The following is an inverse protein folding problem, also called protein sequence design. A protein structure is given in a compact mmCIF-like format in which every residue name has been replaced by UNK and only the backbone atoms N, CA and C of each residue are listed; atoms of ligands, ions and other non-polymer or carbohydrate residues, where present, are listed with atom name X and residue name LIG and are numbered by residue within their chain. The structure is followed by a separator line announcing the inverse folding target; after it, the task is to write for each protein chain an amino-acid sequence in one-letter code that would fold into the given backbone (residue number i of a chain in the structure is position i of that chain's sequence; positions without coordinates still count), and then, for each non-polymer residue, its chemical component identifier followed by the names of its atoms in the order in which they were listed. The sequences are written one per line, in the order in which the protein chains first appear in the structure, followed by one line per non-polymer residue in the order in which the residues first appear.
data_IF_501896732143
#
_entry.id   IF_501896732143
#
_cell.length_a   1.000
_cell.length_b   1.000
_cell.length_c   1.000
_cell.angle_alpha   90.00
_cell.angle_beta   90.00
_cell.angle_gamma   90.00
#
_symmetry.space_group_name_H-M   'P 1'
#
loop_
_entity.id
_entity.type
_entity.pdbx_description
1 polymer ?
#
# COMPACT_ATOMS: atom_id res chain seq x y z
N UNK A 1 -34.66 -16.04 -63.51
CA UNK A 1 -33.55 -15.46 -62.70
C UNK A 1 -32.33 -16.71 -62.19
N UNK A 2 -31.22 -16.16 -62.76
CA UNK A 2 -30.16 -17.14 -62.33
C UNK A 2 -29.68 -16.76 -61.39
N UNK A 3 -29.89 -17.88 -60.49
CA UNK A 3 -29.32 -18.82 -59.03
C UNK A 3 -27.68 -18.73 -59.42
N UNK A 4 -27.32 -17.88 -60.53
CA UNK A 4 -25.78 -18.29 -59.70
C UNK A 4 -24.96 -18.22 -58.04
N UNK A 5 -24.60 -19.64 -57.59
CA UNK A 5 -24.64 -19.59 -56.54
C UNK A 5 -23.38 -18.33 -55.87
N UNK A 6 -23.70 -17.53 -55.33
CA UNK A 6 -22.45 -16.53 -54.55
C UNK A 6 -21.08 -17.36 -54.17
N UNK A 7 -21.34 -18.49 -53.19
CA UNK A 7 -20.56 -18.92 -52.87
C UNK A 7 -19.82 -20.27 -53.72
N UNK A 8 -19.46 -19.67 -55.15
CA UNK A 8 -19.34 -20.93 -55.67
C UNK A 8 -17.62 -20.67 -56.59
N UNK A 9 -16.73 -21.59 -56.47
CA UNK A 9 -15.51 -21.91 -57.34
C UNK A 9 -15.51 -21.39 -58.54
N UNK A 10 -16.63 -21.47 -59.04
CA UNK A 10 -16.91 -20.91 -60.60
C UNK A 10 -17.10 -19.13 -61.06
N UNK A 11 -17.76 -18.08 -59.99
CA UNK A 11 -17.59 -17.13 -59.21
C UNK A 11 -15.99 -16.52 -59.67
N UNK A 12 -15.83 -15.56 -60.47
CA UNK A 12 -14.52 -14.81 -60.46
C UNK A 12 -14.32 -14.15 -58.99
N UNK A 13 -15.46 -13.28 -58.79
CA UNK A 13 -15.43 -12.48 -57.62
C UNK A 13 -15.23 -13.23 -56.11
N UNK A 14 -15.94 -14.39 -56.09
CA UNK A 14 -15.68 -15.10 -54.83
C UNK A 14 -14.28 -15.46 -54.93
N UNK A 15 -13.75 -16.02 -56.09
CA UNK A 15 -12.31 -16.93 -56.20
C UNK A 15 -11.23 -15.62 -55.58
N UNK A 16 -11.56 -14.26 -56.17
CA UNK A 16 -10.70 -13.41 -56.02
C UNK A 16 -10.57 -12.78 -54.46
N UNK A 17 -11.77 -13.09 -53.64
CA UNK A 17 -11.84 -12.60 -52.54
C UNK A 17 -11.20 -13.36 -52.02
N UNK A 18 -11.43 -14.76 -51.95
CA UNK A 18 -10.88 -15.81 -51.04
C UNK A 18 -9.22 -15.67 -51.29
N UNK A 19 -8.71 -16.11 -52.59
CA UNK A 19 -7.00 -16.01 -52.82
C UNK A 19 -6.77 -14.44 -52.06
N UNK A 20 -7.08 -13.26 -51.67
CA UNK A 20 -6.91 -12.32 -51.43
C UNK A 20 -6.87 -12.55 -49.88
N UNK A 21 -7.55 -13.31 -49.20
CA UNK A 21 -7.64 -13.53 -47.89
C UNK A 21 -6.62 -14.57 -47.45
N UNK A 22 -6.27 -15.54 -48.59
CA UNK A 22 -5.35 -16.64 -48.30
C UNK A 22 -4.30 -15.95 -48.15
N UNK A 23 -3.83 -14.84 -49.62
CA UNK A 23 -2.46 -14.18 -49.07
C UNK A 23 -2.19 -13.26 -48.20
N UNK A 24 -3.45 -12.40 -47.61
CA UNK A 24 -3.12 -11.62 -46.67
C UNK A 24 -2.95 -12.43 -45.35
N UNK A 25 -3.69 -13.55 -45.36
CA UNK A 25 -3.20 -14.61 -44.08
C UNK A 25 -1.83 -15.50 -44.37
N UNK A 26 -1.29 -15.74 -45.25
CA UNK A 26 0.03 -16.22 -45.24
C UNK A 26 1.11 -14.94 -45.19
N UNK A 27 0.83 -13.90 -45.61
CA UNK A 27 1.71 -12.91 -45.87
C UNK A 27 1.94 -12.34 -43.98
N UNK A 28 0.81 -12.53 -43.23
CA UNK A 28 0.76 -12.43 -41.91
C UNK A 28 1.35 -13.03 -40.86
N UNK A 29 1.43 -14.47 -41.07
CA UNK A 29 1.85 -15.73 -40.88
C UNK A 29 3.35 -15.47 -40.98
N UNK A 30 4.01 -15.32 -42.43
CA UNK A 30 5.82 -14.75 -42.45
C UNK A 30 5.79 -14.03 -41.84
N UNK A 31 5.60 -12.92 -41.68
CA UNK A 31 5.92 -12.09 -40.90
C UNK A 31 5.86 -12.39 -39.58
N UNK A 32 4.95 -12.88 -38.81
CA UNK A 32 4.35 -13.40 -36.99
C UNK A 32 5.69 -14.18 -37.04
N UNK A 33 5.85 -15.18 -37.63
CA UNK A 33 6.36 -16.45 -37.55
C UNK A 33 7.74 -16.37 -38.04
N UNK A 34 7.78 -15.93 -39.33
CA UNK A 34 9.50 -15.72 -40.00
C UNK A 34 10.24 -14.58 -39.63
N UNK A 35 9.70 -13.25 -39.64
CA UNK A 35 10.51 -12.19 -40.09
C UNK A 35 10.68 -11.54 -38.59
N UNK A 36 9.69 -11.50 -37.75
CA UNK A 36 9.51 -11.36 -36.22
C UNK A 36 11.11 -11.38 -35.69
N UNK A 37 10.79 -13.27 -35.40
CA UNK A 37 11.87 -13.95 -34.77
C UNK A 37 13.30 -13.38 -35.40
N UNK A 38 13.24 -13.71 -36.86
CA UNK A 38 14.60 -13.00 -37.10
C UNK A 38 15.21 -11.29 -37.15
N UNK A 39 14.52 -10.91 -36.87
CA UNK A 39 14.94 -9.49 -37.09
C UNK A 39 15.23 -8.77 -35.16
N UNK A 40 14.35 -9.94 -34.29
CA UNK A 40 14.40 -9.43 -33.21
C UNK A 40 15.18 -10.47 -32.30
N UNK A 41 16.39 -10.22 -31.42
CA UNK A 41 17.16 -11.19 -30.86
C UNK A 41 16.62 -11.31 -29.61
N UNK A 42 15.66 -10.69 -28.81
CA UNK A 42 14.57 -10.96 -27.70
C UNK A 42 14.21 -12.34 -27.45
N UNK A 43 14.51 -13.06 -26.49
CA UNK A 43 14.56 -14.31 -26.02
C UNK A 43 13.04 -14.77 -26.04
N UNK A 44 12.20 -13.50 -25.87
CA UNK A 44 10.76 -13.56 -25.63
C UNK A 44 9.98 -14.40 -27.80
N UNK A 45 11.02 -14.22 -28.22
CA UNK A 45 10.84 -14.62 -29.98
C UNK A 45 11.74 -15.48 -30.45
N UNK A 46 12.67 -16.13 -29.70
CA UNK A 46 13.30 -17.71 -29.84
C UNK A 46 12.19 -18.77 -30.13
N UNK A 47 12.26 -18.90 -31.45
CA UNK A 47 11.11 -20.36 -31.64
C UNK A 47 9.64 -20.28 -31.66
N UNK A 48 9.05 -20.70 -32.54
CA UNK A 48 7.47 -20.80 -33.15
C UNK A 48 6.75 -21.26 -31.69
N UNK A 49 6.91 -22.15 -30.88
CA UNK A 49 6.39 -22.41 -29.19
C UNK A 49 6.25 -21.22 -28.93
N UNK A 50 7.23 -20.52 -28.57
CA UNK A 50 7.27 -19.13 -27.71
C UNK A 50 6.96 -18.38 -27.81
N UNK A 51 6.29 -17.43 -29.29
CA UNK A 51 5.89 -16.78 -30.33
C UNK A 51 4.13 -17.04 -29.41
N UNK A 52 3.35 -18.47 -29.88
CA UNK A 52 2.62 -18.85 -29.64
C UNK A 52 2.20 -18.92 -28.01
N UNK A 53 3.02 -19.02 -27.17
CA UNK A 53 2.51 -18.86 -25.52
C UNK A 53 2.58 -17.22 -25.16
N UNK A 54 3.67 -16.50 -26.02
CA UNK A 54 3.51 -15.24 -25.85
C UNK A 54 2.02 -14.34 -26.17
N UNK A 55 2.21 -14.78 -27.71
CA UNK A 55 0.84 -14.21 -28.31
C UNK A 55 -0.86 -14.73 -27.01
N UNK A 56 -0.64 -15.61 -26.86
CA UNK A 56 -1.75 -15.85 -25.95
C UNK A 56 -1.88 -15.82 -24.51
N UNK A 57 -0.86 -14.69 -24.17
CA UNK A 57 -0.40 -14.56 -22.54
C UNK A 57 -0.55 -15.33 -21.75
N UNK A 58 0.40 -17.10 -21.71
CA UNK A 58 0.93 -17.41 -21.48
C UNK A 58 1.98 -17.04 -20.58
N UNK A 59 2.41 -16.47 -19.26
CA UNK A 59 3.27 -16.25 -18.89
C UNK A 59 4.35 -17.80 -18.59
N UNK A 60 5.31 -18.01 -18.83
CA UNK A 60 6.24 -19.41 -19.05
C UNK A 60 6.95 -19.21 -17.77
N UNK A 61 7.11 -18.62 -17.43
CA UNK A 61 7.87 -18.65 -15.90
C UNK A 61 8.18 -16.83 -15.02
N UNK A 62 7.29 -17.16 -14.06
CA UNK A 62 7.39 -15.93 -12.89
C UNK A 62 8.50 -15.74 -12.54
N UNK A 63 9.67 -15.31 -13.64
CA UNK A 63 11.00 -15.64 -12.83
C UNK A 63 11.85 -16.85 -12.27
N UNK A 64 12.73 -17.41 -12.55
CA UNK A 64 13.33 -18.15 -12.11
C UNK A 64 14.09 -16.83 -11.15
N UNK A 65 13.52 -16.81 -9.91
CA UNK A 65 14.52 -15.42 -8.92
C UNK A 65 15.84 -16.11 -9.00
N UNK A 66 16.48 -15.50 -9.56
CA UNK A 66 18.13 -15.44 -9.76
C UNK A 66 18.46 -14.64 -8.28
N UNK A 67 18.54 -15.60 -7.41
CA UNK A 67 18.83 -15.74 -5.86
C UNK A 67 17.49 -13.98 -5.40
N UNK A 68 16.95 -14.56 -4.37
CA UNK A 68 15.81 -13.07 -3.71
C UNK A 68 17.48 -12.14 -3.57
N UNK A 69 16.98 -10.73 -3.83
CA UNK A 69 18.22 -10.02 -3.46
C UNK A 69 17.62 -10.09 -1.57
N UNK A 70 18.03 -10.24 -0.40
CA UNK A 70 18.15 -10.07 0.51
C UNK A 70 17.95 -8.55 0.75
N UNK A 71 16.76 -7.87 1.75
CA UNK A 71 16.57 -6.26 1.85
C UNK A 71 17.52 -5.99 2.71
N UNK A 72 18.11 -5.06 2.36
CA UNK A 72 19.56 -3.98 3.13
C UNK A 72 19.03 -3.93 4.34
N UNK A 73 17.63 -3.90 5.04
CA UNK A 73 16.64 -2.97 6.06
C UNK A 73 16.12 -4.49 6.58
N UNK A 74 15.38 -4.15 8.10
CA UNK A 74 14.32 -5.30 8.49
C UNK A 74 12.96 -4.67 7.74
N UNK A 75 12.56 -5.57 7.01
CA UNK A 75 10.91 -5.46 6.40
C UNK A 75 10.21 -5.49 7.69
N UNK A 76 8.56 -4.93 7.58
CA UNK A 76 7.67 -5.12 8.22
C UNK A 76 7.22 -6.86 8.12
N UNK A 77 6.94 -7.57 8.75
CA UNK A 77 6.61 -8.81 8.57
C UNK A 77 5.22 -9.16 9.28
N UNK A 78 4.88 -8.00 9.77
CA UNK A 78 3.34 -8.22 10.27
C UNK A 78 2.36 -7.93 8.96
N UNK A 79 1.42 -9.61 9.00
CA UNK A 79 0.42 -9.57 7.99
C UNK A 79 -0.48 -9.50 9.47
N UNK A 80 -1.85 -8.70 8.36
CA UNK A 80 -3.11 -8.05 9.34
C UNK A 80 -4.19 -8.88 8.43
N UNK A 81 -5.28 -9.19 9.52
CA UNK A 81 -6.04 -9.94 8.99
C UNK A 81 -7.38 -9.10 9.36
N UNK A 82 -8.60 -9.27 8.83
CA UNK A 82 -9.86 -8.16 9.09
C UNK A 82 -10.15 -8.64 10.52
N UNK A 83 -10.22 -10.29 10.91
CA UNK A 83 -11.01 -10.39 12.24
C UNK A 83 -10.02 -10.72 13.31
N UNK A 84 -8.53 -10.45 13.29
CA UNK A 84 -7.72 -10.30 14.00
C UNK A 84 -7.62 -9.83 15.35
N UNK A 85 -8.81 -9.32 15.73
CA UNK A 85 -9.11 -8.68 16.70
C UNK A 85 -10.27 -8.76 17.29
N UNK A 86 -11.71 -9.98 16.42
CA UNK A 86 -12.85 -9.99 16.69
C UNK A 86 -13.17 -10.85 18.16
N UNK A 87 -12.36 -11.52 18.77
CA UNK A 87 -12.42 -12.46 19.96
C UNK A 87 -11.93 -11.44 21.41
N UNK A 88 -11.37 -10.00 20.86
CA UNK A 88 -11.26 -9.04 22.08
C UNK A 88 -12.30 -9.22 23.15
N UNK A 89 -12.60 -9.02 23.71
CA UNK A 89 -13.02 -9.67 25.18
C UNK A 89 -12.76 -8.16 26.40
N UNK A 90 -13.57 -7.91 27.38
CA UNK A 90 -13.63 -7.04 28.89
C UNK A 90 -12.22 -7.47 29.53
N UNK A 91 -11.68 -8.94 29.28
CA UNK A 91 -10.92 -9.13 29.73
C UNK A 91 -9.48 -8.86 29.25
N UNK A 92 -9.27 -9.13 28.47
CA UNK A 92 -8.03 -8.69 26.75
C UNK A 92 -7.71 -6.72 27.45
N UNK A 93 -9.19 -6.22 27.05
CA UNK A 93 -8.90 -4.90 27.71
C UNK A 93 -8.39 -4.43 29.04
N UNK A 94 -8.84 -5.07 29.81
CA UNK A 94 -8.57 -4.96 31.26
C UNK A 94 -7.05 -5.21 31.61
N UNK A 95 -6.44 -6.26 30.37
CA UNK A 95 -5.14 -7.08 30.64
C UNK A 95 -4.32 -5.65 29.81
N UNK A 96 -4.85 -5.14 29.01
CA UNK A 96 -4.37 -4.08 28.29
C UNK A 96 -4.07 -3.11 28.96
N UNK A 97 -5.44 -2.49 29.41
CA UNK A 97 -5.16 -1.18 30.78
C UNK A 97 -3.77 -1.36 31.52
N UNK A 98 -3.92 -3.11 32.06
CA UNK A 98 -2.89 -2.86 33.10
C UNK A 98 -1.04 -2.52 32.66
N UNK A 99 -0.99 -3.55 31.64
CA UNK A 99 0.22 -3.24 30.95
C UNK A 99 0.39 -2.18 29.88
N UNK A 100 -0.21 -1.19 30.03
CA UNK A 100 -0.60 0.12 29.06
C UNK A 100 -0.15 1.25 30.46
N UNK A 101 0.11 0.83 31.37
CA UNK A 101 0.60 1.68 32.84
C UNK A 101 1.96 2.31 32.47
N UNK A 102 3.09 1.52 31.72
CA UNK A 102 4.23 1.90 31.53
C UNK A 102 4.14 2.80 30.77
N UNK A 103 3.20 3.19 29.05
CA UNK A 103 2.92 3.95 28.70
C UNK A 103 2.31 4.80 29.20
N UNK A 104 1.46 5.35 29.29
CA UNK A 104 0.76 6.38 30.22
C UNK A 104 1.87 7.65 30.32
N UNK A 105 3.26 7.65 30.82
CA UNK A 105 4.16 8.41 30.91
C UNK A 105 3.89 9.42 29.37
N UNK A 106 4.41 8.83 28.09
CA UNK A 106 4.73 9.04 27.30
C UNK A 106 2.97 9.80 26.17
N UNK A 107 1.89 8.81 25.79
CA UNK A 107 1.15 8.30 25.65
C UNK A 107 -0.50 9.24 26.34
N UNK A 108 -0.21 9.52 27.66
CA UNK A 108 -0.81 10.20 28.36
C UNK A 108 -1.43 9.11 29.07
N UNK A 109 -2.84 9.18 30.30
CA UNK A 109 -2.94 8.10 31.02
C UNK A 109 -4.44 7.90 30.43
N UNK A 110 -4.91 8.69 29.27
CA UNK A 110 -5.93 8.31 28.46
C UNK A 110 -5.92 8.13 27.12
N UNK A 111 -4.02 7.96 26.74
CA UNK A 111 -3.67 7.61 25.76
C UNK A 111 -3.78 8.77 24.79
N UNK A 112 -4.17 10.28 25.08
CA UNK A 112 -3.84 11.14 24.97
C UNK A 112 -2.85 11.81 25.55
N UNK A 113 -1.82 12.40 24.58
CA UNK A 113 0.02 12.59 25.01
C UNK A 113 -0.25 14.50 24.86
N UNK A 114 0.11 15.10 26.06
CA UNK A 114 0.79 15.83 26.25
C UNK A 114 2.82 16.86 25.67
N UNK A 115 3.34 15.21 25.30
CA UNK A 115 4.29 15.37 25.31
C UNK A 115 4.99 15.20 24.02
N UNK A 116 4.20 15.27 23.10
CA UNK A 116 4.12 15.50 21.77
C UNK A 116 4.58 13.89 21.09
N UNK A 117 4.28 12.76 21.58
CA UNK A 117 4.07 11.50 21.28
C UNK A 117 2.69 11.48 20.81
N UNK A 118 2.81 10.09 20.14
CA UNK A 118 1.46 10.16 19.21
C UNK A 118 0.16 9.85 20.48
N UNK A 119 -0.86 10.31 20.08
CA UNK A 119 -2.19 9.94 20.57
C UNK A 119 -2.83 8.59 20.25
N UNK A 120 -2.52 7.77 21.12
CA UNK A 120 -3.62 6.23 21.01
C UNK A 120 -4.71 6.13 21.19
N UNK A 121 -5.34 7.04 22.07
CA UNK A 121 -6.82 6.63 22.26
C UNK A 121 -7.47 6.67 21.34
N UNK A 122 -8.27 5.50 20.57
CA UNK A 122 -9.69 5.51 19.83
C UNK A 122 -8.62 5.04 18.11
N UNK A 123 -7.25 4.79 18.40
CA UNK A 123 -6.49 4.45 17.19
C UNK A 123 -6.75 2.81 17.50
N UNK A 124 -7.12 2.15 15.53
CA UNK A 124 -7.32 1.07 15.38
C UNK A 124 -6.13 0.22 16.53
N UNK A 125 -6.56 -1.29 16.65
CA UNK A 125 -6.00 -2.15 17.37
C UNK A 125 -4.78 -2.67 16.48
N UNK A 126 -5.31 -2.83 15.21
CA UNK A 126 -4.51 -3.10 14.22
C UNK A 126 -2.92 -3.25 14.20
N UNK A 127 -3.29 -1.46 13.60
CA UNK A 127 -2.47 -0.25 13.76
C UNK A 127 -1.15 -0.42 15.18
N UNK A 128 -1.78 -0.42 16.26
CA UNK A 128 -1.19 -0.34 17.02
C UNK A 128 -0.38 -1.49 17.48
N UNK A 129 -1.07 -2.82 17.15
CA UNK A 129 -0.02 -3.94 17.41
C UNK A 129 0.67 -4.00 16.21
N UNK A 130 0.93 -3.54 15.09
CA UNK A 130 1.64 -3.62 13.83
C UNK A 130 2.47 -2.46 14.04
N UNK A 131 2.70 -1.41 15.20
CA UNK A 131 3.70 -0.55 15.43
C UNK A 131 4.39 -1.30 16.29
N UNK A 132 3.57 -2.05 17.66
CA UNK A 132 4.31 -2.62 18.93
C UNK A 132 5.65 -3.79 17.93
N UNK A 133 5.04 -4.76 17.06
CA UNK A 133 5.50 -5.58 16.50
C UNK A 133 6.96 -5.45 16.03
N UNK A 134 6.52 -4.13 14.78
CA UNK A 134 7.66 -3.10 14.10
C UNK A 134 8.77 -2.70 14.97
N UNK A 135 8.39 -1.98 15.72
CA UNK A 135 9.21 -2.01 17.08
C UNK A 135 10.10 -2.95 17.73
N UNK A 136 9.66 -3.80 18.01
CA UNK A 136 9.96 -5.12 18.56
C UNK A 136 11.16 -5.55 17.57
N UNK A 137 10.59 -6.14 16.31
CA UNK A 137 11.42 -6.47 15.21
C UNK A 137 12.32 -5.90 14.76
N UNK A 138 12.39 -4.66 14.87
CA UNK A 138 12.94 -3.79 14.60
C UNK A 138 12.91 -3.10 12.56
N UNK A 139 11.92 -3.73 12.31
CA UNK A 139 11.94 -2.84 10.90
C UNK A 139 10.92 -1.88 11.33
N UNK A 140 10.97 -1.11 12.63
CA UNK A 140 10.57 0.37 12.70
C UNK A 140 11.30 0.85 14.23
N UNK A 141 12.40 1.03 13.94
CA UNK A 141 13.41 1.78 15.04
C UNK A 141 12.95 2.96 15.77
N UNK A 142 12.77 3.04 16.90
CA UNK A 142 13.06 4.10 17.26
C UNK A 142 13.65 4.28 19.28
N UNK A 143 14.65 4.70 19.47
CA UNK A 143 15.40 5.01 20.60
C UNK A 143 14.53 4.82 21.56
N UNK A 144 13.03 5.68 21.51
CA UNK A 144 12.28 4.99 22.70
C UNK A 144 11.46 4.21 22.53
N UNK A 145 10.97 3.93 21.41
CA UNK A 145 9.71 3.10 21.76
C UNK A 145 10.03 1.60 21.42
N UNK A 146 11.82 1.39 20.78
CA UNK A 146 12.15 -0.04 20.36
C UNK A 146 12.44 -0.89 22.10
N UNK A 147 13.15 -0.01 22.66
CA UNK A 147 13.17 -0.52 24.17
C UNK A 147 11.94 -1.15 24.68
N UNK A 148 10.80 -0.31 24.83
CA UNK A 148 9.36 -0.33 25.34
C UNK A 148 8.49 -1.82 24.59
N UNK A 149 8.61 -1.93 23.75
CA UNK A 149 8.83 -3.14 22.72
C UNK A 149 9.02 -4.44 22.74
N UNK A 150 10.36 -4.44 23.19
CA UNK A 150 11.18 -5.68 23.44
C UNK A 150 10.48 -6.67 23.73
N UNK A 151 10.60 -6.51 25.10
CA UNK A 151 9.66 -7.76 25.88
C UNK A 151 8.73 -8.52 26.01
N UNK A 152 7.61 -7.77 25.19
CA UNK A 152 6.73 -8.11 24.90
C UNK A 152 5.83 -8.90 24.24
N UNK A 153 5.44 -9.96 25.10
CA UNK A 153 4.44 -11.24 24.81
C UNK A 153 4.08 -10.77 22.97
N UNK A 154 3.54 -11.70 22.62
CA UNK A 154 2.21 -11.46 21.45
C UNK A 154 1.27 -11.10 21.46
N UNK A 155 0.90 -11.58 22.88
CA UNK A 155 -0.49 -11.34 23.51
C UNK A 155 -0.90 -10.24 24.21
N UNK A 156 0.41 -9.72 24.71
CA UNK A 156 0.26 -8.50 25.30
C UNK A 156 0.49 -7.70 24.49
N UNK A 157 0.58 -7.24 23.61
CA UNK A 157 0.62 -6.14 22.53
C UNK A 157 -0.42 -6.05 22.08
N UNK A 158 -1.28 -7.20 21.41
CA UNK A 158 -3.00 -7.69 21.53
C UNK A 158 -3.89 -7.08 22.24
N UNK A 159 -3.24 -7.35 23.72
CA UNK A 159 -4.63 -6.63 24.52
C UNK A 159 -3.93 -5.25 24.63
N UNK A 160 -3.13 -4.66 24.67
CA UNK A 160 -2.12 -3.00 24.46
C UNK A 160 -3.03 -2.61 23.42
N UNK A 161 -3.09 -2.86 22.08
CA UNK A 161 -3.75 -2.30 21.11
C UNK A 161 -5.51 -2.72 21.25
N UNK A 162 -6.11 -3.52 21.74
CA UNK A 162 -7.48 -3.69 22.20
C UNK A 162 -7.76 -2.37 23.39
N UNK A 163 -6.78 -2.53 24.13
CA UNK A 163 -7.27 -1.16 25.13
C UNK A 163 -7.27 0.23 24.59
N UNK A 164 -6.16 0.38 24.16
CA UNK A 164 -5.97 1.91 23.30
C UNK A 164 -7.17 2.05 22.46
N UNK A 165 -7.33 1.23 21.21
CA UNK A 165 -8.85 1.17 20.52
C UNK A 165 -10.17 1.15 21.56
N UNK A 166 -9.91 0.85 22.06
CA UNK A 166 -11.10 1.16 23.18
C UNK A 166 -11.60 2.14 23.77
N UNK A 167 -10.59 2.92 24.17
CA UNK A 167 -10.32 4.73 24.51
C UNK A 167 -11.19 5.43 23.67
N UNK A 168 -11.83 6.67 24.34
CA UNK A 168 -12.32 7.57 23.58
C UNK A 168 -10.80 8.31 22.71
N UNK A 169 -11.11 8.64 21.19
CA UNK A 169 -10.25 9.33 20.83
C UNK A 169 -10.33 10.58 21.11
N UNK A 170 -9.49 11.66 20.64
CA UNK A 170 -9.19 12.90 20.35
C UNK A 170 -10.42 13.18 19.72
N UNK A 171 -11.06 14.65 19.49
CA UNK A 171 -12.03 15.27 19.29
C UNK A 171 -11.32 15.51 17.35
N UNK A 172 -11.97 15.00 16.03
CA UNK A 172 -11.84 15.03 15.33
C UNK A 172 -11.50 16.76 14.53
N UNK A 173 -10.74 17.07 13.88
CA UNK A 173 -10.54 17.92 13.33
C UNK A 173 -11.44 18.69 12.13
N UNK A 174 -12.03 19.53 12.73
CA UNK A 174 -13.35 20.38 11.74
C UNK A 174 -12.39 21.61 10.81
N UNK A 175 -13.07 22.03 9.45
CA UNK A 175 -12.40 22.91 9.02
C UNK A 175 -12.27 22.62 7.71
N UNK A 176 -12.20 23.61 6.64
CA UNK A 176 -11.73 23.40 5.41
C UNK A 176 -10.57 23.09 5.35
N UNK A 177 -10.62 21.35 4.97
CA UNK A 177 -9.10 20.70 4.45
C UNK A 177 -8.64 21.91 3.60
N UNK A 178 -6.43 21.64 3.90
CA UNK A 178 -5.81 22.17 2.71
C UNK A 178 -5.75 21.38 1.71
N UNK A 179 -5.68 21.78 0.22
CA UNK A 179 -5.72 20.90 -1.41
C UNK A 179 -4.82 19.96 -0.86
N UNK A 180 -4.02 20.16 -0.35
CA UNK A 180 -2.60 18.89 -0.48
C UNK A 180 -3.53 17.64 1.00
N UNK A 181 -4.43 17.88 1.77
CA UNK A 181 -5.06 16.58 2.35
C UNK A 181 -6.07 16.46 1.75
N UNK A 182 -7.05 17.40 1.42
CA UNK A 182 -8.61 17.29 0.75
C UNK A 182 -8.21 16.10 -0.56
N UNK A 183 -7.64 16.54 -1.36
CA UNK A 183 -7.32 16.14 -2.91
C UNK A 183 -6.04 15.70 -3.04
N UNK A 184 -4.86 16.22 -2.31
CA UNK A 184 -3.80 16.10 -2.62
C UNK A 184 -3.23 16.41 -3.81
N UNK A 185 -2.26 16.09 -4.72
CA UNK A 185 -1.46 16.22 -5.93
C UNK A 185 -1.37 15.00 -6.55
N UNK A 186 -2.48 14.38 -7.60
CA UNK A 186 -2.50 13.42 -8.32
C UNK A 186 -1.28 13.09 -9.22
N UNK A 187 -0.57 14.18 -10.13
CA UNK A 187 -0.01 14.26 -10.79
C UNK A 187 1.89 13.52 -10.59
N UNK A 188 1.38 14.10 -8.86
CA UNK A 188 3.22 13.78 -8.39
C UNK A 188 2.55 12.30 -7.48
N UNK A 189 2.06 11.33 -8.14
CA UNK A 189 1.26 10.16 -7.29
C UNK A 189 1.38 10.38 -5.58
N UNK A 190 0.79 11.59 -5.22
CA UNK A 190 -0.28 12.10 -3.82
C UNK A 190 -1.61 12.26 -3.95
N UNK A 191 -2.31 11.18 -3.54
CA UNK A 191 -3.95 10.67 -3.40
C UNK A 191 -4.30 11.54 -2.12
N UNK A 192 -5.48 12.23 -1.92
CA UNK A 192 -6.25 12.57 -1.09
C UNK A 192 -5.69 11.47 0.49
N UNK A 193 -5.32 12.26 1.61
CA UNK A 193 -4.92 11.33 2.75
C UNK A 193 -6.50 10.84 2.93
N UNK A 194 -7.47 11.15 3.35
CA UNK A 194 -8.87 10.66 3.62
C UNK A 194 -9.11 9.50 2.78
N UNK A 195 -8.32 9.42 1.19
CA UNK A 195 -9.11 7.67 0.75
C UNK A 195 -8.29 6.26 1.43
N UNK A 196 -7.09 6.91 2.37
CA UNK A 196 -6.48 5.32 3.02
C UNK A 196 -6.78 5.77 4.87
N UNK A 197 -6.64 7.08 5.35
CA UNK A 197 -6.85 7.70 6.85
C UNK A 197 -7.94 8.11 7.29
N UNK A 198 -9.31 8.20 6.68
CA UNK A 198 -10.15 8.70 6.76
C UNK A 198 -11.27 7.60 7.52
N UNK A 199 -11.75 8.45 8.34
CA UNK A 199 -12.80 7.71 9.72
C UNK A 199 -13.88 6.65 8.87
N UNK A 200 -14.52 6.58 8.34
CA UNK A 200 -15.57 5.61 7.45
C UNK A 200 -14.85 5.04 6.72
N UNK A 201 -13.54 5.30 5.53
CA UNK A 201 -13.19 4.28 4.47
C UNK A 201 -11.32 4.80 4.84
N UNK A 202 -11.26 4.03 5.82
CA UNK A 202 -9.89 3.14 6.43
C UNK A 202 -9.41 2.22 6.08
N UNK A 203 -7.91 2.22 5.18
CA UNK A 203 -7.35 0.89 5.01
C UNK A 203 -6.75 0.34 6.43
N UNK A 204 -6.96 -1.02 6.28
CA UNK A 204 -6.69 -1.66 7.43
C UNK A 204 -4.77 -1.61 7.44
N UNK A 205 -4.69 -1.47 8.95
CA UNK A 205 -3.07 -0.80 9.36
C UNK A 205 -3.39 0.30 9.10
N UNK A 206 -3.80 1.70 8.43
CA UNK A 206 -3.75 3.02 8.39
C UNK A 206 -3.99 3.81 9.12
N UNK A 207 -2.72 4.20 9.86
CA UNK A 207 -3.35 4.89 11.15
C UNK A 207 -4.22 6.27 11.08
N UNK A 208 -5.50 6.11 12.33
CA UNK A 208 -5.94 7.49 12.59
C UNK A 208 -5.12 8.64 12.45
N UNK A 209 -5.59 9.49 12.20
CA UNK A 209 -4.44 11.20 12.07
C UNK A 209 -5.41 11.93 12.77
N UNK A 210 -6.82 12.35 12.77
CA UNK A 210 -6.86 13.18 13.75
C UNK A 210 -6.92 13.50 14.97
N UNK A 211 -6.62 14.87 15.28
CA UNK A 211 -5.57 14.86 16.47
C UNK A 211 -4.55 14.49 17.03
N UNK A 212 -3.30 13.77 16.04
CA UNK A 212 -1.89 13.60 16.03
C UNK A 212 -1.39 14.90 16.72
N UNK A 213 -0.09 14.69 17.20
CA UNK A 213 0.48 16.13 17.36
C UNK A 213 1.10 16.63 16.13
N UNK A 214 1.40 17.46 15.27
CA UNK A 214 1.90 18.16 14.19
C UNK A 214 3.33 17.76 14.55
N UNK A 215 4.42 17.97 15.22
CA UNK A 215 5.72 17.45 15.53
C UNK A 215 5.50 16.16 15.25
N UNK A 216 4.94 15.21 15.92
CA UNK A 216 4.88 13.82 15.56
C UNK A 216 4.59 13.49 14.17
N UNK A 217 3.26 13.88 13.67
CA UNK A 217 3.14 13.54 11.98
C UNK A 217 4.23 14.15 11.19
N UNK A 218 4.47 15.43 11.18
CA UNK A 218 6.17 15.71 10.10
C UNK A 218 6.54 15.07 10.38
N UNK A 219 7.51 14.32 11.59
CA UNK A 219 8.55 14.14 12.06
C UNK A 219 8.06 12.09 11.18
N UNK A 220 7.03 12.06 11.26
CA UNK A 220 6.82 10.55 10.29
C UNK A 220 6.66 10.56 9.01
N UNK A 221 6.22 11.77 8.53
CA UNK A 221 6.23 12.67 6.79
C UNK A 221 7.69 12.12 6.15
N UNK A 222 8.46 12.41 7.34
CA UNK A 222 9.83 13.63 7.01
C UNK A 222 10.86 11.67 7.09
N UNK A 223 10.66 10.76 7.78
CA UNK A 223 11.49 9.91 7.90
C UNK A 223 10.44 8.88 6.74
N UNK A 224 9.35 8.69 6.43
CA UNK A 224 9.44 7.87 4.84
C UNK A 224 9.72 9.03 3.91
N UNK A 225 9.43 10.23 3.96
CA UNK A 225 10.34 10.93 2.85
C UNK A 225 11.83 10.28 2.89
N UNK A 226 12.64 9.96 3.37
CA UNK A 226 14.08 10.19 3.89
C UNK A 226 14.69 8.87 3.94
N UNK A 227 13.49 7.91 3.72
CA UNK A 227 13.71 6.06 4.11
C UNK A 227 13.91 5.85 5.72
N UNK A 228 13.90 7.09 6.40
CA UNK A 228 14.62 5.84 7.79
C UNK A 228 13.34 5.36 8.46
N UNK A 229 12.32 5.70 8.04
CA UNK A 229 10.80 4.48 8.54
C UNK A 229 10.71 3.86 7.12
N UNK A 230 10.65 2.70 6.93
CA UNK A 230 10.44 1.50 6.37
C UNK A 230 9.32 0.68 5.97
N UNK A 231 8.59 0.47 7.13
CA UNK A 231 7.68 -0.36 7.82
C UNK A 231 6.26 -0.38 7.23
N UNK A 232 6.11 -0.08 5.76
CA UNK A 232 5.10 0.72 5.66
C UNK A 232 5.03 -0.78 4.20
N UNK A 233 3.55 -1.27 3.79
CA UNK A 233 3.70 -2.40 3.11
C UNK A 233 3.30 -1.74 1.47
N UNK A 234 4.24 -2.18 1.29
CA UNK A 234 4.42 -2.12 -0.60
C UNK A 234 5.04 -0.38 -0.65
N UNK A 235 5.97 -0.03 0.08
CA UNK A 235 6.26 1.72 0.20
C UNK A 235 5.06 2.69 -0.03
N UNK A 236 3.90 2.31 0.11
CA UNK A 236 2.62 3.42 -0.03
C UNK A 236 3.13 4.91 0.79
N UNK A 237 3.58 4.73 1.97
CA UNK A 237 4.01 6.29 2.53
C UNK A 237 5.10 6.72 2.06
N UNK A 238 6.32 6.01 2.08
CA UNK A 238 7.23 6.26 1.40
C UNK A 238 7.35 7.06 0.23
N UNK A 239 6.51 6.38 -0.99
CA UNK A 239 5.95 6.76 -2.47
C UNK A 239 5.01 8.14 -2.68
N UNK A 240 4.19 8.25 -0.98
CA UNK A 240 3.76 9.80 -1.21
C UNK A 240 4.48 10.89 -0.09
N UNK A 241 5.50 10.48 0.24
CA UNK A 241 6.21 11.21 1.67
C UNK A 241 7.14 11.46 0.51
N UNK A 242 7.84 11.04 -0.49
CA UNK A 242 8.66 11.10 -0.84
C UNK A 242 8.95 12.44 -2.51
N UNK A 243 7.57 12.40 -2.27
CA UNK A 243 6.55 13.13 -3.18
C UNK A 243 6.65 14.79 -3.02
N UNK A 244 6.25 14.73 -1.76
CA UNK A 244 6.10 15.69 -0.89
C UNK A 244 6.87 16.89 -0.72
N UNK A 245 6.10 18.37 -1.05
CA UNK A 245 7.22 19.25 -0.66
C UNK A 245 7.38 19.52 1.44
N UNK A 246 8.64 20.21 1.75
CA UNK A 246 8.57 20.13 3.32
C UNK A 246 7.55 21.31 3.67
N UNK A 247 6.65 22.39 2.71
CA UNK A 247 5.75 23.07 2.99
C UNK A 247 4.35 22.16 3.01
N UNK A 248 4.36 21.22 2.03
CA UNK A 248 2.84 20.77 1.94
C UNK A 248 3.26 19.39 3.78
N UNK A 249 4.00 18.92 3.49
CA UNK A 249 4.15 18.08 5.20
C UNK A 249 3.81 19.26 6.01
N UNK A 250 3.76 19.88 6.36
CA UNK A 250 4.07 20.99 7.71
C UNK A 250 2.50 21.26 7.51
N UNK A 251 2.16 21.82 6.22
CA UNK A 251 0.75 21.85 5.96
C UNK A 251 -0.29 21.16 6.91
N UNK A 252 0.01 19.53 6.30
CA UNK A 252 -0.37 18.63 6.61
C UNK A 252 -0.74 17.91 7.95
N UNK A 253 0.23 18.18 8.66
CA UNK A 253 0.73 18.19 9.67
C UNK A 253 -0.16 18.92 11.01
N UNK A 254 0.04 19.99 10.45
CA UNK A 254 -0.49 21.30 10.89
C UNK A 254 -2.18 20.99 11.41
N UNK A 255 -2.76 20.50 9.80
CA UNK A 255 -4.25 20.26 9.76
C UNK A 255 -4.81 19.44 10.87
N UNK A 256 -3.84 17.88 10.65
CA UNK A 256 -4.57 17.02 11.30
C UNK A 256 -3.75 16.64 12.86
N UNK A 257 -3.54 18.26 13.12
CA UNK A 257 -3.13 18.61 14.53
C UNK A 257 -4.34 19.44 15.34
N UNK A 258 -5.12 20.01 14.14
CA UNK A 258 -6.26 20.58 14.40
C UNK A 258 -5.24 22.33 14.46
N UNK A 259 -4.57 22.85 14.53
CA UNK A 259 -3.65 23.84 14.48
C UNK A 259 -3.59 24.55 13.15
N UNK A 260 -3.87 26.02 12.92
CA UNK A 260 -3.63 26.70 12.25
C UNK A 260 -2.49 26.43 11.48
N UNK A 261 -2.67 26.32 9.47
CA UNK A 261 -1.61 25.81 9.16
C UNK A 261 -1.21 27.43 7.97
N UNK A 262 0.08 27.15 7.11
CA UNK A 262 0.47 28.08 6.68
C UNK A 262 -0.06 28.21 5.13
#
# INVERSE_FOLDING_TARGET
MNEESLFSLKNAWFRAAVGLTIVCFVISALIGFVWLPSAQSDPQFQGIWNAICSAAGVPRQWHPVESAVPPTVKLSRVELESHQFDDASGLSIGRGATLALRCTMCHGPHGISDANSPNLAGQSATVVYKQLQDFQSGARTSAVMSPMARDLADQDMRDIAVYYASLKPAAPVRGDAPAIVAVGAPLRNIPACASCHGGVDHKIGSPWLDGLPAAYVKAQLAAFANGSRHNDISEQMRNIARNMTPEEIATAAAWYAGQPHP
#
